data_IF_606408060560
#
_entry.id   IF_606408060560
#
_cell.length_a   1.000
_cell.length_b   1.000
_cell.length_c   1.000
_cell.angle_alpha   90.00
_cell.angle_beta   90.00
_cell.angle_gamma   90.00
#
_symmetry.space_group_name_H-M   'P 1'
#
loop_
_entity.id
_entity.type
_entity.pdbx_description
1 polymer ?
#
# COMPACT_ATOMS: atom_id res chain seq x y z
N UNK A 1 3.78 25.94 32.11
CA UNK A 1 4.13 25.63 30.71
C UNK A 1 4.05 24.27 30.46
N UNK A 2 2.94 23.70 29.76
CA UNK A 2 2.27 22.50 29.40
C UNK A 2 3.48 21.91 28.50
N UNK A 3 4.12 20.65 29.39
CA UNK A 3 4.89 19.60 28.56
C UNK A 3 4.58 19.54 27.21
N UNK A 4 5.02 19.87 25.95
CA UNK A 4 4.77 19.68 24.96
C UNK A 4 6.21 18.36 24.01
N UNK A 5 5.59 17.61 23.95
CA UNK A 5 6.44 16.88 23.54
C UNK A 5 6.41 16.17 21.90
N UNK A 6 7.85 15.87 21.36
CA UNK A 6 7.63 15.50 19.99
C UNK A 6 8.15 14.16 19.78
N UNK A 7 7.32 13.32 19.23
CA UNK A 7 7.49 11.80 18.79
C UNK A 7 7.48 11.80 17.61
N UNK A 8 8.37 10.95 17.14
CA UNK A 8 8.18 10.13 15.93
C UNK A 8 8.37 8.94 15.59
N UNK A 9 6.80 8.42 15.34
CA UNK A 9 6.60 6.88 15.19
C UNK A 9 6.69 6.52 13.61
N UNK A 10 7.00 4.98 13.17
CA UNK A 10 6.81 4.54 12.02
C UNK A 10 5.48 4.47 12.05
N UNK A 11 5.05 4.31 10.42
CA UNK A 11 3.87 4.24 10.26
C UNK A 11 3.18 3.17 9.25
N UNK A 12 2.75 2.06 9.19
CA UNK A 12 2.53 1.08 8.72
C UNK A 12 1.42 1.16 7.62
N UNK A 13 1.47 0.44 6.43
CA UNK A 13 0.55 0.05 5.54
C UNK A 13 -0.16 1.42 4.74
N UNK A 14 1.13 2.12 4.70
CA UNK A 14 0.83 3.60 3.91
C UNK A 14 1.25 3.27 2.25
N UNK A 15 0.10 2.87 1.47
CA UNK A 15 0.65 2.43 0.41
C UNK A 15 0.53 4.01 -0.62
N UNK A 16 -0.24 4.96 -0.45
CA UNK A 16 -0.63 6.04 -1.05
C UNK A 16 -0.14 7.67 -0.33
N UNK A 17 -0.22 8.33 -1.53
CA UNK A 17 -0.15 9.96 -0.60
C UNK A 17 -1.46 10.07 0.13
N UNK A 18 -2.45 10.13 -0.72
CA UNK A 18 -3.69 9.97 0.15
C UNK A 18 -3.56 8.98 1.96
N UNK A 19 -3.29 8.16 1.98
CA UNK A 19 -3.36 7.35 3.02
C UNK A 19 -2.59 8.24 4.07
N UNK A 20 -1.21 8.70 3.39
CA UNK A 20 -0.52 9.59 4.43
C UNK A 20 -1.40 10.95 5.12
N UNK A 21 -1.79 11.57 3.96
CA UNK A 21 -3.12 12.57 4.40
C UNK A 21 -4.54 11.82 5.70
N UNK A 22 -4.54 10.92 4.98
CA UNK A 22 -5.78 10.34 6.14
C UNK A 22 -5.06 10.13 7.16
N UNK A 23 -4.21 9.18 7.40
CA UNK A 23 -3.05 9.17 8.82
C UNK A 23 -3.09 10.38 9.23
N UNK A 24 -2.34 11.94 8.81
CA UNK A 24 -2.11 12.72 9.33
C UNK A 24 -3.62 13.70 10.40
N UNK A 25 -4.90 13.75 9.19
CA UNK A 25 -5.67 13.94 9.56
C UNK A 25 -6.76 13.30 10.59
N UNK A 26 -5.96 12.07 10.89
CA UNK A 26 -6.66 11.31 12.00
C UNK A 26 -6.20 11.52 13.40
N UNK A 27 -4.63 11.86 12.74
CA UNK A 27 -4.08 11.89 14.43
C UNK A 27 -4.08 13.84 14.71
N UNK A 28 -4.43 14.44 13.71
CA UNK A 28 -4.42 16.03 13.90
C UNK A 28 -5.72 16.21 14.81
N UNK A 29 -7.36 15.24 14.14
CA UNK A 29 -8.35 15.49 14.84
C UNK A 29 -8.59 14.71 16.50
N UNK A 30 -7.06 14.15 16.96
CA UNK A 30 -7.15 13.87 18.30
C UNK A 30 -6.80 14.44 19.76
N UNK A 31 -8.01 14.84 20.45
CA UNK A 31 -7.39 15.74 22.00
C UNK A 31 -6.18 15.75 21.83
N UNK A 32 -5.14 16.96 22.49
CA UNK A 32 -4.06 16.97 23.13
C UNK A 32 -3.09 16.82 21.60
N UNK A 33 -3.14 16.69 20.94
CA UNK A 33 -2.87 17.08 19.51
C UNK A 33 -2.48 17.92 19.26
N UNK A 34 -0.93 19.04 18.99
CA UNK A 34 -1.19 20.06 18.15
C UNK A 34 -0.83 20.50 16.71
N UNK A 35 0.27 19.27 16.67
CA UNK A 35 0.77 18.57 15.35
C UNK A 35 0.51 17.76 15.13
N UNK A 36 0.66 17.22 13.91
CA UNK A 36 0.96 15.77 13.35
C UNK A 36 1.23 16.13 12.05
N UNK A 37 2.21 15.72 11.10
CA UNK A 37 2.88 15.48 9.94
C UNK A 37 3.62 14.13 9.71
N UNK A 38 3.05 13.94 8.27
CA UNK A 38 3.50 12.63 7.98
C UNK A 38 4.17 12.57 6.77
N UNK A 39 5.99 12.00 7.00
CA UNK A 39 6.57 12.28 6.09
C UNK A 39 6.64 10.78 5.03
N UNK A 40 5.61 10.42 3.98
CA UNK A 40 5.18 9.66 3.14
C UNK A 40 6.52 8.98 2.19
N UNK A 41 7.51 9.57 2.21
CA UNK A 41 9.07 9.29 1.56
C UNK A 41 9.46 7.88 2.73
N UNK A 42 9.77 8.27 3.91
CA UNK A 42 10.56 7.97 5.39
C UNK A 42 9.54 6.76 5.98
N UNK A 43 8.10 6.85 5.61
CA UNK A 43 6.91 6.05 6.44
C UNK A 43 6.55 6.49 7.87
N UNK A 44 7.36 8.09 8.31
CA UNK A 44 6.85 8.60 9.42
C UNK A 44 5.85 9.17 9.63
N UNK A 45 5.11 9.47 10.53
CA UNK A 45 4.60 10.23 11.45
C UNK A 45 5.43 11.12 12.79
N UNK A 46 5.21 12.50 12.31
CA UNK A 46 6.23 13.83 13.46
C UNK A 46 4.54 14.03 14.42
N UNK A 47 4.74 13.56 15.87
CA UNK A 47 3.27 14.63 16.32
C UNK A 47 4.00 15.47 17.62
N UNK A 48 3.36 16.34 17.78
CA UNK A 48 3.78 16.94 19.03
C UNK A 48 2.53 17.11 19.75
N UNK A 49 2.48 16.09 20.87
CA UNK A 49 1.14 16.31 21.42
C UNK A 49 1.37 16.63 23.02
N UNK A 50 0.50 16.55 23.84
CA UNK A 50 0.52 16.86 25.31
C UNK A 50 0.22 15.72 26.16
N UNK A 51 1.36 14.81 26.81
CA UNK A 51 1.67 13.47 27.32
C UNK A 51 0.43 13.53 28.46
N UNK A 52 0.16 14.65 28.81
CA UNK A 52 -0.83 14.23 29.87
C UNK A 52 -2.45 14.08 29.09
N UNK A 53 -2.33 14.45 27.95
CA UNK A 53 -3.93 14.59 26.94
C UNK A 53 -3.75 13.23 26.56
N UNK A 54 -3.17 12.73 25.82
CA UNK A 54 -3.02 11.50 24.70
C UNK A 54 -1.74 10.79 25.30
N UNK A 55 -1.91 9.35 25.02
CA UNK A 55 -0.97 8.37 24.84
C UNK A 55 -0.14 8.14 23.28
N UNK A 56 0.81 7.62 23.20
CA UNK A 56 1.29 6.95 21.78
C UNK A 56 0.17 5.83 21.34
N UNK A 57 -0.28 4.92 22.20
CA UNK A 57 -0.92 3.83 22.05
C UNK A 57 -2.43 4.04 22.05
N UNK A 58 -2.66 5.55 22.25
CA UNK A 58 -4.03 5.94 21.89
C UNK A 58 -4.28 6.31 20.65
N UNK A 59 -2.85 7.05 19.77
CA UNK A 59 -2.60 7.30 18.85
C UNK A 59 -2.47 6.35 17.51
N UNK A 60 -1.87 5.10 18.14
CA UNK A 60 -2.04 4.14 17.59
C UNK A 60 -3.61 3.34 17.48
N UNK A 61 -4.19 3.22 18.08
CA UNK A 61 -5.89 2.85 18.40
C UNK A 61 -6.63 3.40 16.87
N UNK A 62 -6.73 4.95 17.38
CA UNK A 62 -7.07 5.61 16.39
C UNK A 62 -7.06 5.30 14.70
N UNK A 63 -5.35 5.36 14.76
CA UNK A 63 -4.81 5.24 13.08
C UNK A 63 -4.84 3.47 12.42
N UNK A 64 -5.20 2.37 13.65
CA UNK A 64 -5.72 1.13 13.19
C UNK A 64 -7.02 1.06 12.95
N UNK A 65 -8.14 1.89 13.40
CA UNK A 65 -9.87 1.98 13.66
C UNK A 65 -9.61 2.76 12.01
N UNK A 66 -8.79 3.63 11.64
CA UNK A 66 -8.31 4.41 10.11
C UNK A 66 -7.81 3.58 9.34
N UNK A 67 -7.98 1.96 9.63
CA UNK A 67 -7.13 0.50 8.69
C UNK A 67 -5.65 1.05 8.27
N UNK A 68 -5.02 1.87 9.53
CA UNK A 68 -3.12 1.45 9.16
C UNK A 68 -2.64 1.42 10.65
N UNK A 69 -1.55 1.46 10.69
CA UNK A 69 -0.65 0.98 12.21
C UNK A 69 0.53 1.72 12.70
N UNK A 70 0.41 2.10 13.84
CA UNK A 70 1.92 2.91 14.50
C UNK A 70 2.61 1.65 15.48
N UNK A 71 4.15 2.52 14.86
CA UNK A 71 4.98 1.28 15.79
C UNK A 71 4.95 1.99 16.42
N UNK A 72 4.71 1.93 18.32
CA UNK A 72 4.83 2.90 19.01
C UNK A 72 5.88 2.39 20.20
N UNK A 73 6.19 1.07 20.50
CA UNK A 73 7.25 0.16 21.64
C UNK A 73 8.54 -0.26 20.63
N UNK A 74 9.45 0.37 20.01
CA UNK A 74 10.45 0.46 20.27
C UNK A 74 12.13 0.98 20.59
N UNK A 75 13.16 0.03 21.31
CA UNK A 75 14.24 1.08 21.91
C UNK A 75 15.02 1.78 20.09
N UNK A 76 14.73 1.03 19.00
CA UNK A 76 15.67 1.47 18.07
C UNK A 76 14.11 1.56 16.66
N UNK A 77 13.49 2.59 16.61
CA UNK A 77 12.55 2.85 15.53
C UNK A 77 13.42 2.27 14.71
N UNK A 78 14.33 3.18 13.85
CA UNK A 78 15.11 2.74 12.80
C UNK A 78 15.53 1.80 12.27
N UNK A 79 16.29 1.08 12.87
CA UNK A 79 16.44 -0.58 12.40
C UNK A 79 15.24 -1.68 12.23
N UNK A 80 14.05 -1.36 13.17
CA UNK A 80 12.93 -2.16 13.02
C UNK A 80 12.82 -1.53 11.46
N UNK A 81 11.94 -0.42 11.43
CA UNK A 81 11.68 0.18 10.10
C UNK A 81 12.18 -0.24 8.87
N UNK A 82 14.02 -0.47 9.34
CA UNK A 82 14.11 -0.58 8.07
C UNK A 82 14.22 -2.37 7.52
N UNK A 83 14.01 -3.10 8.51
CA UNK A 83 13.73 -4.62 8.30
C UNK A 83 12.33 -4.89 7.83
N UNK A 84 11.61 -4.18 8.55
CA UNK A 84 9.83 -4.18 8.15
C UNK A 84 9.73 -3.90 6.36
N UNK A 85 10.59 -2.54 5.97
CA UNK A 85 10.50 -2.06 4.79
C UNK A 85 11.58 -3.56 3.76
N UNK A 86 12.43 -3.75 4.21
CA UNK A 86 12.86 -5.26 3.67
C UNK A 86 12.36 -6.33 3.04
N UNK A 87 11.53 -6.41 4.45
CA UNK A 87 10.19 -7.84 4.54
C UNK A 87 9.36 -7.78 3.43
N UNK A 88 8.51 -6.26 3.63
CA UNK A 88 7.84 -5.87 2.35
C UNK A 88 8.19 -5.83 1.21
N UNK A 89 9.64 -4.97 0.83
CA UNK A 89 9.80 -4.93 -0.46
C UNK A 89 9.82 -6.40 -1.18
N UNK A 90 10.78 -7.40 -0.13
CA UNK A 90 10.86 -9.13 -0.46
C UNK A 90 9.78 -9.80 -0.59
N UNK A 91 8.82 -9.52 -0.31
CA UNK A 91 7.61 -10.02 -0.19
C UNK A 91 6.65 -9.52 -1.02
N UNK A 92 6.77 -8.15 -2.06
CA UNK A 92 6.37 -7.44 -3.34
C UNK A 92 7.11 -7.87 -4.25
N UNK A 93 8.30 -8.08 -4.26
CA UNK A 93 8.64 -8.46 -5.31
C UNK A 93 8.97 -9.45 -5.80
N UNK A 94 8.56 -10.52 -4.99
CA UNK A 94 7.77 -12.31 -4.95
C UNK A 94 6.48 -12.15 -5.58
N UNK A 95 5.24 -11.36 -4.73
CA UNK A 95 4.15 -11.40 -5.63
C UNK A 95 3.96 -10.63 -6.67
N UNK A 96 4.55 -9.66 -7.36
CA UNK A 96 5.26 -9.07 -8.71
C UNK A 96 5.23 -9.81 -9.78
N UNK A 97 6.72 -10.93 -9.30
CA UNK A 97 6.63 -11.79 -10.10
C UNK A 97 6.26 -12.86 -10.73
N UNK A 98 5.45 -13.16 -9.53
CA UNK A 98 4.52 -14.61 -9.32
C UNK A 98 2.98 -14.14 -10.11
N UNK A 99 2.47 -12.67 -9.98
CA UNK A 99 1.69 -12.29 -10.83
C UNK A 99 1.83 -12.25 -12.60
N UNK A 100 3.21 -11.52 -12.67
CA UNK A 100 3.49 -11.57 -14.00
C UNK A 100 3.64 -12.97 -14.87
N UNK A 101 4.24 -14.04 -14.38
CA UNK A 101 4.62 -15.90 -14.55
C UNK A 101 3.04 -15.93 -14.84
N UNK A 102 1.95 -15.46 -13.79
CA UNK A 102 0.23 -16.35 -14.22
C UNK A 102 -0.10 -15.20 -15.29
N UNK A 103 0.25 -13.80 -15.53
CA UNK A 103 -0.84 -13.11 -16.26
C UNK A 103 -0.29 -12.94 -17.56
N UNK A 104 1.23 -13.26 -18.08
CA UNK A 104 1.66 -13.52 -19.27
C UNK A 104 0.94 -14.34 -20.38
N UNK A 105 0.97 -15.60 -19.70
CA UNK A 105 0.03 -17.21 -20.17
C UNK A 105 -1.21 -16.46 -20.35
N UNK A 106 -1.88 -16.16 -19.31
CA UNK A 106 -3.11 -15.96 -19.36
C UNK A 106 -3.67 -14.82 -20.40
N UNK A 107 -2.59 -13.85 -20.20
CA UNK A 107 -3.10 -12.72 -21.98
C UNK A 107 -3.26 -13.36 -23.32
N UNK A 108 -1.56 -14.10 -23.84
CA UNK A 108 -1.68 -15.02 -24.53
C UNK A 108 -2.48 -16.04 -24.58
N UNK A 109 -3.14 -16.56 -23.82
CA UNK A 109 -4.34 -17.65 -23.95
C UNK A 109 -5.50 -16.53 -24.24
N UNK A 110 -6.24 -15.64 -23.82
CA UNK A 110 -7.06 -14.81 -24.10
C UNK A 110 -7.07 -14.14 -25.41
N UNK A 111 -5.55 -14.15 -25.88
CA UNK A 111 -5.69 -14.06 -27.36
C UNK A 111 -5.77 -14.61 -28.70
N UNK A 112 -5.13 -16.06 -27.92
CA UNK A 112 -4.83 -17.58 -29.02
C UNK A 112 -6.50 -18.17 -28.68
N UNK A 113 -7.01 -18.10 -27.76
CA UNK A 113 -8.31 -18.84 -27.09
C UNK A 113 -9.40 -18.38 -27.52
N UNK A 114 -9.76 -17.11 -27.81
CA UNK A 114 -10.58 -16.48 -27.30
C UNK A 114 -12.07 -17.15 -28.28
N UNK A 115 -12.23 -18.22 -28.83
CA UNK A 115 -13.39 -18.83 -29.51
C UNK A 115 -13.33 -20.32 -29.55
N UNK A 116 -12.14 -21.00 -28.46
CA UNK A 116 -12.56 -22.50 -27.82
C UNK A 116 -13.31 -22.90 -26.47
N UNK A 117 -14.61 -23.17 -27.06
CA UNK A 117 -15.29 -23.71 -25.92
C UNK A 117 -15.00 -24.58 -24.61
N UNK A 118 -13.50 -24.61 -24.25
CA UNK A 118 -12.67 -25.21 -23.35
C UNK A 118 -11.49 -24.10 -22.27
N UNK A 119 -11.34 -22.84 -23.33
CA UNK A 119 -10.13 -22.12 -23.04
C UNK A 119 -10.77 -21.01 -22.08
N UNK A 120 -12.09 -20.61 -22.21
CA UNK A 120 -12.87 -19.47 -21.07
C UNK A 120 -12.62 -20.23 -19.61
N UNK A 121 -12.77 -21.79 -19.15
CA UNK A 121 -12.57 -22.07 -18.20
C UNK A 121 -11.26 -22.52 -17.17
N UNK A 122 -10.14 -22.57 -18.02
CA UNK A 122 -8.71 -22.61 -18.00
C UNK A 122 -8.82 -20.81 -17.43
N UNK A 123 -9.02 -20.06 -18.14
CA UNK A 123 -8.43 -18.57 -18.16
C UNK A 123 -9.30 -18.12 -16.54
N UNK A 124 -10.38 -18.44 -16.28
CA UNK A 124 -10.98 -18.26 -15.04
C UNK A 124 -10.41 -18.86 -13.93
N UNK A 125 -9.74 -19.63 -14.20
CA UNK A 125 -9.00 -20.57 -13.03
C UNK A 125 -7.76 -20.13 -12.96
N UNK A 126 -7.11 -19.49 -14.35
CA UNK A 126 -5.69 -18.46 -13.57
C UNK A 126 -5.95 -17.25 -13.02
N UNK A 127 -7.34 -16.41 -13.54
CA UNK A 127 -7.35 -15.43 -12.77
C UNK A 127 -8.39 -15.43 -11.70
N UNK A 128 -8.75 -16.30 -11.57
CA UNK A 128 -9.33 -16.67 -10.01
C UNK A 128 -7.91 -16.83 -9.10
N UNK A 129 -7.01 -17.26 -9.50
CA UNK A 129 -5.54 -17.78 -8.36
C UNK A 129 -5.06 -16.38 -8.67
N UNK A 130 -4.79 -15.45 -10.03
CA UNK A 130 -4.17 -14.22 -9.43
C UNK A 130 -4.74 -13.25 -8.49
N UNK A 131 -6.18 -13.16 -8.59
CA UNK A 131 -6.95 -12.34 -7.44
C UNK A 131 -6.69 -12.99 -6.22
N UNK A 132 -6.63 -14.51 -5.94
CA UNK A 132 -7.00 -14.64 -4.32
C UNK A 132 -5.70 -14.38 -4.02
N UNK A 133 -4.39 -15.15 -4.40
CA UNK A 133 -3.05 -15.13 -4.38
C UNK A 133 -2.15 -13.38 -4.30
N UNK A 134 -2.33 -13.08 -5.58
CA UNK A 134 -1.62 -11.96 -5.45
C UNK A 134 -2.42 -10.51 -5.35
N UNK A 135 -3.30 -11.07 -5.49
CA UNK A 135 -4.71 -9.57 -5.66
C UNK A 135 -4.86 -9.60 -4.01
N UNK A 136 -4.74 -10.44 -3.28
CA UNK A 136 -5.63 -10.22 -1.69
C UNK A 136 -5.46 -9.06 -1.07
N UNK A 137 -4.06 -8.31 -1.27
CA UNK A 137 -3.97 -6.73 -0.88
C UNK A 137 -4.86 -5.85 -0.98
N UNK A 138 -5.00 -6.00 -2.39
CA UNK A 138 -6.42 -5.07 -3.04
C UNK A 138 -7.80 -5.25 -2.66
N UNK A 139 -7.64 -6.72 -2.12
CA UNK A 139 -9.93 -6.89 -1.76
C UNK A 139 -9.12 -6.45 -0.66
N UNK A 140 -8.78 -6.63 0.31
CA UNK A 140 -8.74 -6.93 1.80
C UNK A 140 -8.58 -4.96 2.26
N UNK A 141 -7.96 -4.33 1.89
CA UNK A 141 -7.62 -3.09 1.95
C UNK A 141 -8.48 -2.04 1.31
N UNK A 142 -8.96 -2.56 0.10
CA UNK A 142 -10.37 -2.19 -0.94
C UNK A 142 -11.61 -2.05 0.08
N UNK A 143 -11.83 -3.46 0.63
CA UNK A 143 -13.31 -3.13 1.41
C UNK A 143 -13.10 -2.73 2.74
N UNK A 144 -11.57 -2.84 3.24
CA UNK A 144 -11.36 -1.78 4.66
C UNK A 144 -11.87 -0.73 4.28
N UNK A 145 -11.16 0.46 3.32
CA UNK A 145 -11.10 1.53 3.11
C UNK A 145 -12.52 1.78 2.87
N UNK A 146 -12.95 1.29 1.88
CA UNK A 146 -14.80 1.63 1.70
C UNK A 146 -15.54 1.40 2.63
N UNK A 147 -15.54 0.25 3.11
CA UNK A 147 -16.50 0.39 4.76
C UNK A 147 -16.24 1.41 6.05
N UNK A 148 -15.02 2.53 5.77
CA UNK A 148 -14.77 3.66 6.22
C UNK A 148 -15.02 4.98 5.68
N UNK A 149 -16.11 4.49 4.40
CA UNK A 149 -16.30 5.80 3.49
C UNK A 149 -14.85 6.44 2.90
N UNK A 150 -13.89 5.82 2.50
CA UNK A 150 -12.41 6.34 2.22
C UNK A 150 -12.60 5.57 1.13
N UNK A 151 -12.60 6.33 -0.40
CA UNK A 151 -11.79 5.24 -1.14
C UNK A 151 -10.70 5.39 -1.89
N UNK A 152 -9.76 4.75 -1.70
CA UNK A 152 -8.09 4.62 -2.71
C UNK A 152 -7.84 3.75 -4.03
N UNK A 153 -6.76 3.68 -4.05
CA UNK A 153 -6.22 2.94 -5.32
C UNK A 153 -6.74 1.29 -5.20
N UNK A 154 -6.67 0.95 -4.11
CA UNK A 154 -6.76 -0.72 -3.98
C UNK A 154 -8.19 -0.84 -3.63
N UNK A 155 -9.02 0.10 -3.63
CA UNK A 155 -11.06 -0.27 -3.62
C UNK A 155 -10.62 -0.25 -5.07
N UNK A 156 -10.43 0.94 -5.89
CA UNK A 156 -10.56 0.81 -7.48
C UNK A 156 -10.45 -0.82 -8.45
N UNK A 157 -8.79 -0.69 -7.79
CA UNK A 157 -7.95 -1.84 -8.25
C UNK A 157 -9.38 -3.03 -8.02
N UNK A 158 -9.94 -3.26 -6.94
CA UNK A 158 -10.55 -4.69 -6.26
C UNK A 158 -12.24 -4.19 -7.06
N UNK A 159 -12.29 -3.27 -7.54
CA UNK A 159 -13.87 -2.91 -7.92
C UNK A 159 -13.83 -3.49 -9.33
N UNK A 160 -12.66 -3.04 -9.74
CA UNK A 160 -12.62 -3.03 -11.43
C UNK A 160 -12.01 -4.39 -11.80
N UNK A 161 -11.21 -5.05 -11.15
CA UNK A 161 -11.05 -6.49 -11.40
C UNK A 161 -12.32 -7.36 -11.04
N UNK A 162 -13.08 -6.93 -10.27
CA UNK A 162 -14.07 -7.77 -9.47
C UNK A 162 -15.19 -7.86 -10.84
N UNK A 163 -15.06 -6.70 -11.40
CA UNK A 163 -16.48 -6.34 -12.27
C UNK A 163 -16.25 -6.97 -13.56
N UNK A 164 -14.68 -6.91 -13.75
CA UNK A 164 -14.11 -7.52 -15.33
C UNK A 164 -14.38 -9.26 -15.05
N UNK A 165 -14.08 -9.68 -13.81
CA UNK A 165 -14.15 -11.11 -13.72
C UNK A 165 -15.93 -11.31 -13.49
N UNK A 166 -16.27 -11.41 -12.34
CA UNK A 166 -17.98 -11.36 -12.74
C UNK A 166 -18.70 -11.01 -13.88
N UNK A 167 -18.51 -10.45 -14.74
CA UNK A 167 -19.00 -9.85 -16.06
C UNK A 167 -18.66 -11.22 -16.94
N UNK A 168 -16.85 -11.66 -17.21
CA UNK A 168 -16.62 -13.13 -17.62
C UNK A 168 -17.06 -14.06 -16.89
N UNK A 169 -17.78 -14.41 -15.94
CA UNK A 169 -17.94 -15.59 -15.35
C UNK A 169 -19.46 -15.62 -15.96
N UNK A 170 -20.39 -14.71 -16.08
CA UNK A 170 -21.94 -14.49 -16.44
C UNK A 170 -21.57 -15.03 -17.75
N UNK A 171 -20.78 -14.68 -18.82
CA UNK A 171 -20.51 -14.78 -19.97
C UNK A 171 -19.73 -16.46 -20.32
N UNK A 172 -19.24 -16.88 -19.33
CA UNK A 172 -18.74 -18.14 -19.61
C UNK A 172 -20.04 -19.49 -18.89
N UNK A 173 -20.81 -19.07 -18.01
CA UNK A 173 -21.72 -19.47 -17.79
C UNK A 173 -23.22 -19.60 -18.44
N UNK A 174 -23.44 -18.54 -19.13
CA UNK A 174 -24.66 -18.19 -19.62
C UNK A 174 -24.36 -17.70 -21.07
N UNK A 175 -23.36 -18.57 -22.04
CA UNK A 175 -23.43 -17.75 -23.27
C UNK A 175 -24.32 -17.79 -24.12
N UNK A 176 -25.05 -18.88 -23.81
CA UNK A 176 -27.06 -18.62 -24.79
C UNK A 176 -27.47 -17.74 -24.87
N UNK A 177 -27.63 -16.58 -23.28
CA UNK A 177 -28.26 -14.74 -23.55
C UNK A 177 -28.03 -14.50 -24.65
N UNK A 178 -26.30 -14.31 -25.24
CA UNK A 178 -25.81 -13.47 -25.95
C UNK A 178 -26.12 -14.40 -27.72
N UNK A 179 -25.91 -15.36 -27.74
CA UNK A 179 -25.92 -16.34 -29.05
C UNK A 179 -27.76 -15.89 -29.47
N UNK A 180 -28.49 -15.95 -28.27
CA UNK A 180 -30.06 -15.60 -28.52
C UNK A 180 -30.14 -13.96 -29.49
N UNK A 181 -29.38 -13.18 -29.18
CA UNK A 181 -29.08 -11.38 -29.43
C UNK A 181 -28.36 -11.39 -30.57
N UNK A 182 -27.83 -12.47 -31.28
CA UNK A 182 -26.92 -12.60 -32.17
C UNK A 182 -25.20 -11.98 -32.21
N UNK A 183 -24.89 -11.75 -30.87
CA UNK A 183 -23.97 -11.45 -30.19
C UNK A 183 -22.83 -12.93 -29.92
N UNK A 184 -21.65 -12.89 -29.47
CA UNK A 184 -20.89 -13.49 -29.33
C UNK A 184 -20.41 -12.74 -27.72
N UNK A 185 -20.45 -13.80 -26.75
CA UNK A 185 -19.81 -13.82 -25.33
C UNK A 185 -18.77 -13.81 -24.94
N UNK A 186 -18.25 -11.94 -24.88
CA UNK A 186 -16.73 -12.05 -24.73
C UNK A 186 -16.03 -11.98 -23.53
N UNK A 187 -14.76 -12.46 -22.83
CA UNK A 187 -14.53 -12.94 -21.61
C UNK A 187 -13.43 -11.66 -21.59
N UNK A 188 -13.04 -11.39 -20.50
CA UNK A 188 -11.88 -10.50 -19.86
C UNK A 188 -11.26 -10.75 -18.99
N UNK A 189 -10.94 -11.77 -18.28
CA UNK A 189 -10.40 -12.62 -17.38
C UNK A 189 -8.64 -12.30 -17.50
N UNK A 190 -8.58 -12.27 -18.40
CA UNK A 190 -7.35 -11.62 -19.10
C UNK A 190 -7.08 -9.89 -18.82
N UNK A 191 -7.87 -9.47 -18.24
CA UNK A 191 -7.69 -7.97 -17.91
C UNK A 191 -7.57 -7.71 -16.59
N UNK A 192 -8.29 -8.54 -15.96
CA UNK A 192 -8.38 -8.62 -14.52
C UNK A 192 -7.03 -9.28 -13.83
N UNK A 193 -6.48 -10.08 -14.67
CA UNK A 193 -4.57 -10.29 -14.18
C UNK A 193 -3.87 -9.51 -14.35
N UNK A 194 -4.10 -9.15 -15.85
CA UNK A 194 -2.74 -7.95 -16.03
C UNK A 194 -3.16 -6.51 -15.27
N UNK A 195 -4.42 -6.00 -15.06
CA UNK A 195 -4.97 -4.96 -14.29
C UNK A 195 -3.86 -5.17 -12.83
N UNK A 196 -3.63 -6.34 -11.85
CA UNK A 196 -3.28 -6.80 -10.87
C UNK A 196 -1.74 -6.61 -10.76
N UNK A 197 -0.92 -7.52 -12.35
CA UNK A 197 -0.05 -7.59 -12.23
C UNK A 197 0.87 -6.54 -12.66
N UNK A 198 0.42 -5.02 -13.25
CA UNK A 198 0.73 -4.09 -13.47
C UNK A 198 0.84 -2.83 -12.24
N UNK A 199 -0.37 -2.77 -11.41
CA UNK A 199 -0.29 -2.30 -10.69
C UNK A 199 0.92 -3.07 -9.39
N UNK A 200 0.83 -4.18 -8.96
CA UNK A 200 1.77 -4.83 -8.53
C UNK A 200 3.11 -4.34 -8.82
N UNK A 201 3.18 -4.28 -10.09
CA UNK A 201 4.32 -3.65 -10.97
C UNK A 201 4.87 -2.10 -10.30
N UNK A 202 3.70 -1.13 -9.97
CA UNK A 202 3.81 0.09 -9.98
C UNK A 202 4.01 0.43 -8.81
N UNK A 203 3.91 -0.82 -7.58
CA UNK A 203 3.93 -0.64 -6.39
C UNK A 203 5.33 -0.94 -6.27
N UNK A 204 5.86 -1.68 -6.74
CA UNK A 204 7.20 -1.97 -6.69
C UNK A 204 8.63 -1.01 -7.11
N UNK A 205 7.83 -0.30 -8.14
CA UNK A 205 8.74 0.63 -8.58
C UNK A 205 8.96 2.00 -7.44
N UNK A 206 7.57 2.05 -7.39
CA UNK A 206 7.32 3.09 -6.06
C UNK A 206 8.22 2.78 -4.89
N UNK A 207 8.22 1.87 -4.32
CA UNK A 207 8.67 1.03 -2.84
C UNK A 207 10.53 1.51 -3.61
N UNK A 208 10.91 0.90 -4.69
CA UNK A 208 12.13 0.96 -5.07
C UNK A 208 12.76 2.49 -4.89
N UNK A 209 11.67 3.25 -5.29
CA UNK A 209 12.22 4.55 -4.99
C UNK A 209 11.98 5.53 -4.21
N UNK A 210 11.03 4.89 -2.93
CA UNK A 210 11.50 5.37 -1.58
C UNK A 210 12.66 4.78 -1.13
N UNK A 211 12.73 3.48 -0.94
CA UNK A 211 14.09 3.17 -0.41
C UNK A 211 15.60 3.76 -1.28
N UNK A 212 15.39 4.15 -2.27
CA UNK A 212 16.79 5.18 -2.82
C UNK A 212 16.83 6.20 -2.07
N UNK A 213 15.46 6.90 -1.79
CA UNK A 213 15.65 8.41 -1.41
C UNK A 213 16.08 8.67 -0.13
N UNK A 214 15.31 7.27 0.69
CA UNK A 214 15.73 7.41 2.30
C UNK A 214 17.06 6.69 1.99
N UNK A 215 17.76 6.42 1.31
CA UNK A 215 19.31 5.71 1.70
C UNK A 215 19.93 6.96 1.42
N UNK A 216 19.48 7.86 0.53
CA UNK A 216 20.58 8.93 -0.09
C UNK A 216 20.12 10.13 1.13
N UNK A 217 18.95 10.34 1.79
CA UNK A 217 18.85 11.27 3.20
C UNK A 217 20.00 10.78 4.17
N UNK A 218 19.69 9.22 4.63
CA UNK A 218 20.55 8.73 5.18
C UNK A 218 22.04 8.94 5.60
N UNK A 219 22.48 8.83 4.40
CA UNK A 219 23.85 9.15 3.91
C UNK A 219 24.08 10.66 3.85
N UNK A 220 23.74 11.78 3.87
CA UNK A 220 23.83 12.77 4.35
C UNK A 220 23.47 13.05 6.27
N UNK A 221 22.79 12.70 6.43
CA UNK A 221 22.57 12.47 7.48
C UNK A 221 23.73 12.20 8.68
N UNK A 222 24.05 11.48 8.28
CA UNK A 222 25.43 10.35 8.23
C UNK A 222 26.64 11.26 8.41
N UNK A 223 26.86 12.57 7.40
CA UNK A 223 28.02 13.43 7.42
C UNK A 223 27.82 14.37 8.82
N UNK A 224 26.60 14.29 8.84
CA UNK A 224 26.35 15.61 10.70
C UNK A 224 27.36 15.46 11.77
N UNK A 225 28.43 16.09 12.11
CA UNK A 225 29.38 15.84 13.31
C UNK A 225 28.47 15.51 14.40
N UNK A 226 29.13 14.36 14.67
CA UNK A 226 28.39 14.29 16.38
C UNK A 226 28.22 14.76 17.35
N UNK A 227 29.53 16.25 17.33
CA UNK A 227 30.42 16.66 18.06
C UNK A 227 30.71 17.91 18.18
N UNK A 228 29.89 19.05 18.32
CA UNK A 228 30.50 20.55 17.77
C UNK A 228 31.53 20.88 18.96
N UNK A 229 32.73 21.54 18.74
CA UNK A 229 34.08 21.74 19.67
C UNK A 229 33.11 22.97 19.54
N UNK A 230 32.49 23.90 20.85
CA UNK A 230 32.62 25.21 21.20
C UNK A 230 34.07 25.91 21.70
N UNK A 231 34.41 26.25 20.47
CA UNK A 231 35.51 27.44 20.58
C UNK A 231 35.13 28.51 21.81
N UNK A 232 34.81 28.47 23.00
CA UNK A 232 34.77 29.71 23.99
C UNK A 232 36.05 30.18 23.52
N UNK A 233 36.24 31.34 22.90
CA UNK A 233 37.24 32.54 23.10
C UNK A 233 37.25 33.39 24.07
N UNK A 234 37.81 33.24 25.36
CA UNK A 234 38.19 33.56 26.62
C UNK A 234 39.48 34.45 25.64
N UNK A 235 39.37 36.03 25.51
CA UNK A 235 40.23 36.38 25.21
C UNK A 235 39.82 37.71 25.31
N UNK A 236 39.43 37.87 26.27
CA UNK A 236 38.53 39.70 26.84
C UNK A 236 39.61 39.68 28.24
N UNK A 237 40.84 40.25 28.34
CA UNK A 237 41.54 40.96 28.95
C UNK A 237 42.59 41.86 28.57
#
# INVERSE_FOLDING_TARGET
MKDLETIILPVLEMSCAVCANNVENTVKGLPGVEEASVNFAANTLSVKYHPSLITPQKMREAVQEAGYDLVVEVEDPTAVQEEMAREHYRKLRRNTIGAWVLSIPLALLGMVFMHTPGGNWIMMALALVIMIVFGRSFYVNGVRHALHGSANMDTLVALSTSIAFLFSFFNTVYPQFWYEKGLEPHVYYEASGVIIAFVLLGKLLEERAKNSTSSAIKSLMGLQPKTCLLYTSDAAD
#
